data_IF_962114145354
#
_entry.id   IF_962114145354
#
_cell.length_a   1.000
_cell.length_b   1.000
_cell.length_c   1.000
_cell.angle_alpha   90.00
_cell.angle_beta   90.00
_cell.angle_gamma   90.00
#
_symmetry.space_group_name_H-M   'P 1'
#
loop_
_entity.id
_entity.type
_entity.pdbx_description
1 polymer ?
#
# COMPACT_ATOMS: atom_id res chain seq x y z
N UNK A 1 1.11 -1.88 3.11
CA UNK A 1 1.35 -0.34 2.25
C UNK A 1 1.82 -0.76 0.46
N UNK A 2 1.02 -0.19 -0.73
CA UNK A 2 1.94 -1.07 -1.40
C UNK A 2 3.19 -0.09 -1.84
N UNK A 3 4.01 -0.75 -2.01
CA UNK A 3 4.85 -0.06 -2.76
C UNK A 3 5.06 -0.11 -4.44
N UNK A 4 4.03 -1.39 -4.91
CA UNK A 4 4.77 -1.22 -6.14
C UNK A 4 3.51 -2.42 -6.61
N UNK A 5 2.72 -2.04 -7.83
CA UNK A 5 1.84 -3.25 -8.17
C UNK A 5 2.37 -3.54 -10.01
N UNK A 6 2.74 -5.48 -9.67
CA UNK A 6 3.56 -5.84 -10.94
C UNK A 6 2.47 -6.22 -11.68
N UNK A 7 1.55 -6.57 -11.53
CA UNK A 7 0.63 -7.00 -12.70
C UNK A 7 0.21 -8.56 -12.72
N UNK A 8 0.46 -9.09 -13.94
CA UNK A 8 0.10 -10.53 -14.12
C UNK A 8 1.46 -10.53 -14.61
N UNK A 9 2.43 -11.77 -13.87
CA UNK A 9 3.60 -12.42 -14.16
C UNK A 9 4.07 -13.62 -14.22
N UNK A 10 4.51 -13.88 -15.85
CA UNK A 10 4.59 -15.36 -15.79
C UNK A 10 5.86 -16.06 -14.58
N UNK A 11 6.28 -16.91 -14.80
CA UNK A 11 6.99 -17.40 -13.77
C UNK A 11 8.79 -16.57 -13.63
N UNK A 12 9.16 -16.78 -14.62
CA UNK A 12 10.47 -16.07 -14.66
C UNK A 12 10.61 -14.36 -14.41
N UNK A 13 9.22 -14.03 -14.72
CA UNK A 13 9.53 -12.24 -14.16
C UNK A 13 9.31 -12.27 -12.62
N UNK A 14 8.29 -13.30 -12.03
CA UNK A 14 8.40 -12.89 -10.84
C UNK A 14 9.44 -13.63 -9.74
N UNK A 15 10.17 -14.39 -10.37
CA UNK A 15 11.99 -14.65 -9.80
C UNK A 15 12.46 -13.78 -9.97
N UNK A 16 12.34 -12.51 -11.37
CA UNK A 16 12.95 -11.49 -11.23
C UNK A 16 12.36 -10.31 -10.82
N UNK A 17 11.40 -10.55 -10.07
CA UNK A 17 10.54 -9.46 -9.10
C UNK A 17 11.12 -9.72 -7.80
N UNK A 18 11.39 -10.41 -7.25
CA UNK A 18 11.48 -11.61 -6.20
C UNK A 18 13.06 -11.12 -5.77
N UNK A 19 13.96 -11.41 -6.73
CA UNK A 19 15.69 -10.51 -6.27
C UNK A 19 15.66 -9.03 -6.81
N UNK A 20 14.72 -8.45 -7.56
CA UNK A 20 14.52 -7.07 -7.18
C UNK A 20 14.47 -6.11 -6.09
N UNK A 21 13.18 -7.00 -5.66
CA UNK A 21 12.81 -6.35 -4.45
C UNK A 21 13.73 -7.10 -3.10
N UNK A 22 14.41 -8.04 -3.00
CA UNK A 22 15.22 -7.99 -1.67
C UNK A 22 16.39 -7.08 -2.23
N UNK A 23 16.74 -7.12 -3.15
CA UNK A 23 17.99 -6.25 -3.21
C UNK A 23 17.51 -5.28 -2.94
N UNK A 24 16.47 -4.12 -3.00
CA UNK A 24 15.65 -2.92 -2.62
C UNK A 24 15.60 -2.71 -0.95
N UNK A 25 15.09 -3.67 -1.16
CA UNK A 25 15.18 -3.94 1.08
C UNK A 25 16.62 -3.73 1.56
N UNK A 26 16.62 -4.75 1.22
CA UNK A 26 18.94 -4.51 1.51
C UNK A 26 19.40 -3.30 1.57
N UNK A 27 19.51 -2.43 0.44
CA UNK A 27 19.55 -1.47 0.32
C UNK A 27 18.90 -0.46 0.81
N UNK A 28 17.99 -0.55 1.39
CA UNK A 28 16.98 0.42 2.60
C UNK A 28 17.47 -0.10 4.41
N UNK A 29 16.70 0.89 4.64
CA UNK A 29 16.86 0.72 6.47
C UNK A 29 15.23 0.39 6.73
N UNK A 30 14.92 0.16 8.46
CA UNK A 30 13.76 0.24 8.45
C UNK A 30 13.28 1.35 8.62
N UNK A 31 11.91 1.71 8.57
CA UNK A 31 11.27 2.59 8.89
C UNK A 31 10.13 3.42 9.75
N UNK A 32 10.46 4.49 10.37
CA UNK A 32 9.46 4.66 11.45
C UNK A 32 8.36 5.51 10.51
N UNK A 33 7.44 4.82 11.00
CA UNK A 33 6.19 5.48 10.40
C UNK A 33 4.83 5.23 11.22
N UNK A 34 4.06 6.56 10.47
CA UNK A 34 3.04 6.09 11.15
C UNK A 34 1.72 6.35 10.32
N UNK A 35 0.44 6.15 11.07
CA UNK A 35 -1.16 6.86 10.01
C UNK A 35 -1.71 8.07 10.37
N UNK A 36 -1.51 8.76 9.61
CA UNK A 36 -2.15 10.02 9.66
C UNK A 36 -3.35 11.02 8.38
N UNK A 37 -4.17 11.77 8.76
CA UNK A 37 -4.81 12.16 8.12
C UNK A 37 -5.94 11.38 6.48
N UNK A 38 -6.47 11.76 6.14
CA UNK A 38 -7.56 10.90 5.23
C UNK A 38 -7.82 11.71 3.68
N UNK A 39 -8.15 11.23 2.89
CA UNK A 39 -8.33 11.27 1.84
C UNK A 39 -9.21 10.32 0.75
N UNK A 40 -9.70 10.65 -0.52
CA UNK A 40 -9.84 10.08 -1.52
C UNK A 40 -10.10 10.33 -2.71
N UNK A 41 -10.03 8.61 -3.30
CA UNK A 41 -9.65 8.65 -4.60
C UNK A 41 -10.96 8.37 -5.62
N UNK A 42 -11.13 9.35 -6.79
CA UNK A 42 -10.20 9.87 -7.68
C UNK A 42 -10.22 11.63 -6.99
N UNK A 43 -11.50 11.88 -6.26
CA UNK A 43 -11.32 13.23 -5.49
C UNK A 43 -12.36 13.00 -4.47
N UNK A 44 -12.46 13.39 -3.20
CA UNK A 44 -13.58 13.09 -2.68
C UNK A 44 -14.94 13.39 -2.49
N UNK A 45 -15.32 14.55 -3.26
CA UNK A 45 -16.77 14.46 -3.64
C UNK A 45 -17.10 13.38 -5.13
N UNK A 46 -16.29 12.72 -5.19
CA UNK A 46 -17.01 11.82 -6.03
C UNK A 46 -16.07 10.69 -6.12
N UNK A 47 -15.66 10.30 -4.75
CA UNK A 47 -14.77 8.79 -4.91
C UNK A 47 -15.30 7.51 -4.99
N UNK A 48 -14.19 6.33 -5.38
CA UNK A 48 -14.52 5.01 -5.36
C UNK A 48 -13.96 4.30 -4.03
N UNK A 49 -12.54 5.42 -3.92
CA UNK A 49 -11.69 4.78 -2.24
C UNK A 49 -11.78 5.87 -1.32
N UNK A 50 -11.80 5.20 0.17
CA UNK A 50 -11.19 6.22 1.26
C UNK A 50 -10.10 5.05 1.40
N UNK A 51 -8.99 6.39 2.08
CA UNK A 51 -7.79 5.76 2.24
C UNK A 51 -7.17 7.40 3.36
N UNK A 52 -6.51 6.11 4.55
CA UNK A 52 -5.13 7.07 5.23
C UNK A 52 -3.99 7.60 4.83
N UNK A 53 -3.81 8.17 5.33
CA UNK A 53 -1.81 8.43 4.28
C UNK A 53 -0.68 8.18 5.09
N UNK A 54 0.28 8.06 5.06
CA UNK A 54 1.16 8.11 6.07
C UNK A 54 1.67 9.08 6.62
N UNK A 55 2.78 8.84 8.05
CA UNK A 55 3.59 10.20 8.31
C UNK A 55 5.03 9.51 8.82
N UNK A 56 5.65 10.39 9.56
CA UNK A 56 7.15 9.90 9.95
C UNK A 56 8.18 9.94 8.26
N UNK A 57 8.84 8.75 8.11
CA UNK A 57 9.80 8.83 7.33
C UNK A 57 9.44 8.62 5.86
N UNK A 58 8.16 9.36 5.59
CA UNK A 58 7.88 9.13 4.19
C UNK A 58 8.48 9.40 2.92
N UNK A 59 9.42 10.34 3.11
CA UNK A 59 10.48 10.09 2.13
C UNK A 59 11.28 9.10 1.76
N UNK A 60 11.88 8.40 2.96
CA UNK A 60 12.41 7.07 2.76
C UNK A 60 11.23 5.85 2.45
N UNK A 61 10.04 6.26 2.75
CA UNK A 61 9.13 5.15 2.21
C UNK A 61 8.96 5.91 0.40
N UNK A 62 8.98 6.57 0.18
CA UNK A 62 8.75 7.18 -1.28
C UNK A 62 10.35 6.55 -2.18
N UNK A 63 11.45 6.87 -1.33
CA UNK A 63 12.28 6.18 -2.39
C UNK A 63 12.35 5.01 -2.31
N UNK A 64 11.56 4.35 -1.48
CA UNK A 64 11.13 2.52 -1.42
C UNK A 64 10.70 2.46 -2.51
N UNK A 65 9.39 3.29 -2.76
CA UNK A 65 8.23 2.42 -3.38
C UNK A 65 8.76 2.75 -4.69
N UNK A 66 7.83 2.32 -5.79
CA UNK A 66 7.58 2.48 -7.58
C UNK A 66 7.72 4.08 -7.52
N UNK A 67 7.93 4.82 -8.64
CA UNK A 67 7.44 6.16 -9.44
C UNK A 67 6.34 6.31 -9.07
N UNK A 68 5.37 7.40 -8.69
CA UNK A 68 4.23 7.60 -8.71
C UNK A 68 3.62 7.13 -7.50
N UNK A 69 4.20 6.32 -6.57
CA UNK A 69 3.33 5.26 -5.87
C UNK A 69 3.02 6.39 -4.49
N UNK A 70 1.84 6.76 -4.16
CA UNK A 70 0.92 7.50 -3.25
C UNK A 70 1.03 6.95 -1.98
N UNK A 71 1.83 7.31 -0.73
CA UNK A 71 1.87 6.70 0.56
C UNK A 71 0.42 6.40 1.37
N UNK A 72 -0.05 5.63 0.92
CA UNK A 72 -1.52 5.65 1.34
C UNK A 72 -2.18 3.98 2.09
N UNK A 73 -3.10 3.78 2.73
CA UNK A 73 -3.67 2.92 3.21
C UNK A 73 -5.07 2.75 3.14
N UNK A 74 -5.82 1.99 1.84
CA UNK A 74 -7.07 1.54 1.55
C UNK A 74 -7.57 1.44 2.38
N UNK A 75 -8.96 1.99 3.09
CA UNK A 75 -9.79 1.81 3.83
C UNK A 75 -11.18 0.94 3.70
N UNK A 76 -11.68 1.51 2.40
CA UNK A 76 -12.65 0.92 1.61
C UNK A 76 -12.65 1.11 0.47
N UNK A 77 -13.60 0.65 -0.49
CA UNK A 77 -13.98 0.64 -1.84
C UNK A 77 -15.45 0.64 -2.09
N UNK A 78 -15.65 1.53 -2.56
CA UNK A 78 -17.25 1.44 -3.03
C UNK A 78 -17.70 1.13 -4.82
N UNK A 79 -18.84 0.41 -4.58
CA UNK A 79 -19.20 -0.54 -5.54
C UNK A 79 -19.24 0.53 -6.59
N UNK A 80 -20.46 1.64 -6.24
CA UNK A 80 -20.40 3.08 -7.43
C UNK A 80 -19.66 4.20 -6.42
N UNK A 81 -19.59 5.56 -7.17
CA UNK A 81 -18.89 6.74 -7.44
C UNK A 81 -20.24 7.22 -6.10
N UNK A 82 -19.30 7.72 -4.88
CA UNK A 82 -19.58 8.34 -3.56
C UNK A 82 -19.19 9.73 -3.30
N UNK A 83 -20.07 10.74 -2.98
CA UNK A 83 -19.24 11.78 -2.18
C UNK A 83 -18.99 11.31 -0.90
N UNK A 84 -17.70 11.55 -0.36
CA UNK A 84 -17.09 11.14 0.83
C UNK A 84 -16.60 12.13 1.39
N UNK A 85 -17.07 13.86 0.88
CA UNK A 85 -16.01 14.69 1.52
C UNK A 85 -16.16 14.78 2.92
N UNK A 86 -17.32 14.94 3.76
CA UNK A 86 -18.03 14.57 5.31
C UNK A 86 -16.56 13.74 5.98
N UNK A 87 -16.64 12.54 5.53
CA UNK A 87 -16.00 11.36 6.04
C UNK A 87 -14.26 11.74 6.22
N UNK A 88 -14.01 12.39 5.02
CA UNK A 88 -13.05 12.98 4.76
C UNK A 88 -12.28 13.91 5.32
N UNK A 89 -13.06 14.83 5.45
CA UNK A 89 -13.19 16.61 6.68
C UNK A 89 -12.82 15.41 7.64
N UNK A 90 -13.87 15.02 8.32
CA UNK A 90 -13.73 14.43 9.47
C UNK A 90 -12.22 13.47 10.05
N UNK A 91 -12.32 13.42 9.05
CA UNK A 91 -10.89 12.05 9.68
C UNK A 91 -9.48 13.05 9.06
N UNK A 92 -9.46 14.28 8.43
CA UNK A 92 -8.54 15.18 8.25
C UNK A 92 -7.14 15.62 9.22
N UNK A 93 -7.97 15.28 10.35
CA UNK A 93 -6.78 15.42 11.54
C UNK A 93 -6.60 14.23 12.30
N UNK A 94 -7.20 12.82 11.68
CA UNK A 94 -6.64 11.69 12.14
C UNK A 94 -5.22 11.89 12.60
N UNK A 95 -5.00 11.20 13.66
CA UNK A 95 -3.24 10.69 14.45
C UNK A 95 -3.65 9.30 14.52
N UNK A 96 -3.15 8.35 14.04
CA UNK A 96 -3.14 6.96 14.41
C UNK A 96 -1.31 6.47 15.22
N UNK A 97 -1.95 4.81 15.10
CA UNK A 97 -0.71 4.45 15.41
C UNK A 97 0.77 4.63 14.97
N UNK A 98 1.91 4.69 15.14
CA UNK A 98 3.10 4.28 15.13
C UNK A 98 4.39 3.45 14.99
N UNK A 99 4.84 2.90 13.76
CA UNK A 99 5.47 1.33 13.97
C UNK A 99 6.66 1.64 13.10
N UNK A 100 7.49 0.92 13.33
CA UNK A 100 8.86 0.46 12.99
C UNK A 100 8.66 -0.48 11.47
N UNK A 101 8.50 -0.31 10.35
CA UNK A 101 8.29 -1.15 8.91
C UNK A 101 9.92 -1.81 9.32
N UNK A 102 9.82 -3.18 9.90
CA UNK A 102 11.27 -3.96 9.20
C UNK A 102 11.68 -4.66 8.15
N UNK A 103 10.26 -5.06 7.57
CA UNK A 103 10.51 -5.94 6.07
C UNK A 103 9.62 -5.50 5.33
N UNK A 104 9.10 -6.03 4.00
CA UNK A 104 8.87 -5.73 2.92
C UNK A 104 8.12 -7.24 2.35
N UNK A 105 7.04 -7.42 2.19
CA UNK A 105 6.51 -8.87 1.65
C UNK A 105 6.10 -8.32 -0.34
N UNK A 106 6.08 -9.34 -0.94
CA UNK A 106 6.24 -9.66 -2.19
C UNK A 106 4.64 -10.46 -2.01
N UNK A 107 4.01 -10.37 -2.46
CA UNK A 107 2.31 -11.05 -2.32
C UNK A 107 1.60 -11.10 -3.93
N UNK A 108 1.22 -12.52 -3.84
CA UNK A 108 0.33 -12.49 -5.17
C UNK A 108 -1.08 -12.27 -4.62
N UNK A 109 -1.71 -11.87 -5.68
CA UNK A 109 -3.18 -11.45 -5.14
C UNK A 109 -4.11 -12.44 -6.41
N UNK A 110 -4.85 -13.62 -5.43
CA UNK A 110 -5.81 -13.80 -6.23
C UNK A 110 -7.10 -13.14 -6.82
N UNK A 111 -7.91 -12.70 -7.75
CA UNK A 111 -8.62 -12.08 -8.32
C UNK A 111 -9.97 -12.85 -7.17
N UNK A 112 -11.04 -12.23 -6.85
CA UNK A 112 -12.49 -12.61 -6.41
C UNK A 112 -12.58 -13.96 -7.33
N UNK A 113 -13.33 -14.96 -7.06
CA UNK A 113 -13.75 -16.06 -7.24
C UNK A 113 -15.17 -16.43 -7.37
N UNK A 114 -16.22 -16.36 -7.55
CA UNK A 114 -17.78 -16.31 -7.67
C UNK A 114 -17.87 -17.07 -6.33
N UNK A 115 -18.52 -16.22 -5.33
CA UNK A 115 -19.01 -16.53 -4.00
C UNK A 115 -18.09 -16.35 -3.04
N UNK A 116 -16.73 -15.65 -3.11
CA UNK A 116 -15.97 -14.89 -2.27
C UNK A 116 -16.58 -13.70 -1.94
N UNK A 117 -16.23 -13.44 -0.63
CA UNK A 117 -16.26 -11.41 -0.25
C UNK A 117 -15.24 -10.49 -0.59
N UNK A 118 -13.83 -11.08 -1.34
CA UNK A 118 -13.03 -10.17 -1.76
C UNK A 118 -11.81 -11.13 -2.47
N UNK A 119 -10.37 -10.71 -3.02
CA UNK A 119 -9.45 -11.14 -3.50
C UNK A 119 -9.05 -12.05 -1.94
N UNK A 120 -8.14 -12.99 -2.38
CA UNK A 120 -7.21 -13.52 -1.44
C UNK A 120 -5.64 -13.17 -2.00
N UNK A 121 -4.74 -13.08 -0.84
CA UNK A 121 -3.51 -12.36 -0.51
C UNK A 121 -2.57 -13.77 -0.44
N UNK A 122 -1.72 -14.31 -0.93
CA UNK A 122 -0.95 -14.90 -0.91
C UNK A 122 0.51 -14.63 -0.63
N UNK A 123 1.66 -14.23 0.81
CA UNK A 123 2.90 -13.97 0.37
C UNK A 123 3.84 -15.03 -0.57
N UNK A 124 4.54 -14.53 -1.14
CA UNK A 124 5.43 -15.21 -1.71
C UNK A 124 6.68 -15.25 -1.20
N UNK A 125 6.86 -14.31 -0.94
CA UNK A 125 8.21 -13.86 0.33
C UNK A 125 8.12 -12.78 1.08
N UNK A 126 9.30 -12.68 2.06
CA UNK A 126 9.37 -11.69 2.96
C UNK A 126 10.50 -10.97 3.06
N UNK A 127 10.95 -9.78 2.71
CA UNK A 127 12.81 -9.35 2.59
C UNK A 127 12.81 -8.45 3.87
N UNK A 128 13.57 -8.33 4.93
CA UNK A 128 13.95 -7.34 5.90
C UNK A 128 14.77 -6.49 5.32
N UNK A 129 14.59 -5.50 5.93
CA UNK A 129 15.03 -4.01 5.45
C UNK A 129 16.20 -3.72 5.79
N UNK A 130 17.64 -3.56 5.19
CA UNK A 130 18.78 -3.44 5.60
C UNK A 130 19.45 -4.33 6.22
N UNK A 131 18.72 -5.37 5.64
CA UNK A 131 19.71 -6.82 5.95
C UNK A 131 20.85 -7.25 4.45
#
# INVERSE_FOLDING_TARGET
MTLEFLGDCGPHERDRQLQRWERRARRSTPLHLGLANAGAFPKAANARVLWVGLTGEVDAWRRLAAYGQEPHLTLARSRERANLTTVVDELSGYQGPTWTATELAVVESHPRTRGERGPRYEPLDFFALGD
#
